data_IF_189730068220
#
_entry.id   IF_189730068220
#
_cell.length_a   1.000
_cell.length_b   1.000
_cell.length_c   1.000
_cell.angle_alpha   90.00
_cell.angle_beta   90.00
_cell.angle_gamma   90.00
#
_symmetry.space_group_name_H-M   'P 1'
#
loop_
_entity.id
_entity.type
_entity.pdbx_description
1 polymer ?
#
# COMPACT_ATOMS: atom_id res chain seq x y z
N UNK A 1 -7.10 9.67 -2.83
CA UNK A 1 -6.76 9.04 -1.40
C UNK A 1 -6.32 10.15 -0.14
N UNK A 2 -7.28 10.19 1.00
CA UNK A 2 -7.19 10.86 1.68
C UNK A 2 -5.91 10.06 2.71
N UNK A 3 -5.42 11.31 3.37
CA UNK A 3 -4.24 10.53 4.37
C UNK A 3 -4.75 10.11 5.57
N UNK A 4 -5.95 10.22 6.02
CA UNK A 4 -6.09 9.80 7.36
C UNK A 4 -7.01 8.81 6.78
N UNK A 5 -6.88 7.59 5.83
CA UNK A 5 -7.36 6.46 5.27
C UNK A 5 -6.18 5.84 5.46
N UNK A 6 -5.77 4.36 5.71
CA UNK A 6 -5.31 3.34 5.56
C UNK A 6 -5.97 3.02 4.36
N UNK A 7 -4.52 2.12 4.11
CA UNK A 7 -4.69 1.47 2.54
C UNK A 7 -5.60 0.30 2.75
N UNK A 8 -5.98 -0.07 3.64
CA UNK A 8 -6.48 -1.31 3.87
C UNK A 8 -8.19 -0.75 3.90
N UNK A 9 -8.34 0.44 4.80
CA UNK A 9 -9.90 1.45 4.21
C UNK A 9 -10.09 1.36 2.90
N UNK A 10 -8.63 2.33 2.20
CA UNK A 10 -9.44 2.48 0.88
C UNK A 10 -9.57 1.07 -0.30
N UNK A 11 -8.92 0.29 -0.35
CA UNK A 11 -8.96 -1.21 -0.80
C UNK A 11 -10.52 -1.58 -0.20
N UNK A 12 -11.16 -1.47 0.59
CA UNK A 12 -12.33 -1.97 1.23
C UNK A 12 -13.85 -1.14 0.93
N UNK A 13 -13.36 0.58 0.79
CA UNK A 13 -14.33 0.64 0.45
C UNK A 13 -14.17 0.65 -1.02
N UNK A 14 -13.38 1.12 -1.71
CA UNK A 14 -13.15 0.55 -3.77
C UNK A 14 -14.12 -0.75 -3.66
N UNK A 15 -13.58 -1.88 -3.41
CA UNK A 15 -14.59 -3.20 -2.85
C UNK A 15 -15.64 -2.77 -2.90
N UNK A 16 -16.19 -1.98 -1.95
CA UNK A 16 -17.50 -2.18 -1.41
C UNK A 16 -18.36 -1.34 -2.41
N UNK A 17 -18.04 -0.25 -2.96
CA UNK A 17 -18.18 0.57 -4.22
C UNK A 17 -18.78 0.28 -5.41
N UNK A 18 -17.79 -1.19 -5.40
CA UNK A 18 -17.86 -2.04 -6.91
C UNK A 18 -19.03 -3.13 -6.85
N UNK A 19 -19.60 -3.21 -5.15
CA UNK A 19 -20.70 -4.02 -4.77
C UNK A 19 -19.78 -5.55 -5.03
N UNK A 20 -18.34 -5.54 -5.40
CA UNK A 20 -17.62 -7.02 -5.00
C UNK A 20 -17.55 -7.73 -3.55
N UNK A 21 -17.87 -8.46 -3.40
CA UNK A 21 -17.56 -9.77 -2.33
C UNK A 21 -16.12 -9.81 -1.81
N UNK A 22 -15.79 -10.08 -1.02
CA UNK A 22 -14.34 -10.08 -0.28
C UNK A 22 -13.88 -11.53 -0.80
N UNK A 23 -14.95 -12.44 -0.86
CA UNK A 23 -14.63 -13.94 -1.57
C UNK A 23 -14.25 -13.90 -3.38
N UNK A 24 -14.53 -13.10 -3.85
CA UNK A 24 -14.19 -12.90 -5.17
C UNK A 24 -12.94 -12.27 -5.38
N UNK A 25 -12.90 -10.77 -4.34
CA UNK A 25 -11.47 -10.08 -5.00
C UNK A 25 -10.40 -11.42 -4.14
N UNK A 26 -10.73 -11.71 -3.32
CA UNK A 26 -9.66 -12.93 -2.68
C UNK A 26 -9.37 -13.66 -3.98
N UNK A 27 -10.44 -14.57 -5.07
CA UNK A 27 -9.88 -15.88 -5.53
C UNK A 27 -9.25 -14.63 -6.58
N UNK A 28 -9.12 -13.76 -7.06
CA UNK A 28 -8.66 -12.94 -8.43
C UNK A 28 -7.27 -12.61 -7.75
N UNK A 29 -7.17 -12.41 -6.23
CA UNK A 29 -5.63 -12.24 -5.90
C UNK A 29 -4.64 -13.62 -5.29
N UNK A 30 -5.30 -14.45 -5.23
CA UNK A 30 -4.95 -16.28 -5.24
C UNK A 30 -4.79 -16.14 -3.89
N UNK A 31 -5.69 -15.98 -2.89
CA UNK A 31 -5.83 -15.99 -1.55
C UNK A 31 -6.66 -16.03 -0.80
N UNK A 32 -6.35 -16.75 0.60
CA UNK A 32 -7.90 -16.92 1.20
C UNK A 32 -8.23 -15.75 1.37
N UNK A 33 -9.75 -15.75 1.65
CA UNK A 33 -10.28 -14.85 2.06
C UNK A 33 -10.46 -13.98 3.19
N UNK A 34 -10.35 -14.53 4.21
CA UNK A 34 -9.37 -14.18 5.98
C UNK A 34 -8.46 -13.79 5.87
N UNK A 35 -7.57 -13.74 4.94
CA UNK A 35 -6.59 -13.12 4.42
C UNK A 35 -6.84 -11.35 4.22
N UNK A 36 -7.25 -11.16 3.27
CA UNK A 36 -8.10 -9.91 2.38
C UNK A 36 -8.95 -9.39 3.66
N UNK A 37 -9.52 -10.44 4.25
CA UNK A 37 -10.65 -9.85 5.38
C UNK A 37 -9.33 -8.75 6.15
N UNK A 38 -8.48 -9.57 6.97
CA UNK A 38 -7.30 -8.97 7.54
C UNK A 38 -6.74 -7.87 6.76
N UNK A 39 -6.51 -7.84 5.95
CA UNK A 39 -5.32 -6.69 5.24
C UNK A 39 -6.68 -5.57 4.65
N UNK A 40 -7.69 -5.46 4.67
CA UNK A 40 -9.17 -4.38 4.47
C UNK A 40 -9.18 -3.87 5.99
N UNK A 41 -8.42 -4.49 7.02
CA UNK A 41 -8.75 -4.35 8.39
C UNK A 41 -7.28 -3.46 8.91
N UNK A 42 -6.30 -3.50 8.00
CA UNK A 42 -5.00 -3.30 8.42
C UNK A 42 -4.19 -4.49 9.63
N UNK A 43 -4.93 -5.39 10.08
CA UNK A 43 -4.25 -6.15 11.14
C UNK A 43 -3.28 -7.60 10.01
N UNK A 44 -2.88 -7.00 8.86
CA UNK A 44 -2.02 -8.05 8.12
C UNK A 44 -1.53 -7.15 6.74
N UNK A 45 -0.55 -6.69 7.15
CA UNK A 45 0.12 -5.99 5.24
C UNK A 45 -0.11 -6.71 4.50
N UNK A 46 -0.62 -6.30 3.19
CA UNK A 46 -0.89 -6.99 1.97
C UNK A 46 0.63 -6.78 1.08
N UNK A 47 1.78 -7.40 0.31
CA UNK A 47 2.33 -7.13 -0.29
C UNK A 47 2.66 -6.18 -1.61
N UNK A 48 3.34 -6.15 -1.83
CA UNK A 48 3.42 -5.10 -2.89
C UNK A 48 2.92 -5.64 -4.50
N UNK A 49 3.14 -6.75 -4.73
CA UNK A 49 2.52 -7.50 -5.40
C UNK A 49 1.32 -7.79 -5.75
N UNK A 50 0.51 -7.77 -4.09
CA UNK A 50 -1.15 -7.93 -4.03
C UNK A 50 -1.27 -6.73 -4.21
N UNK A 51 -1.01 -5.58 -3.88
CA UNK A 51 -1.10 -3.92 -3.78
C UNK A 51 -1.49 -3.51 -5.46
N UNK A 52 -0.43 -3.66 -5.88
CA UNK A 52 -0.46 -3.98 -7.53
C UNK A 52 -2.24 -4.50 -7.89
N UNK A 53 -1.94 -6.09 -7.50
CA UNK A 53 -2.87 -6.64 -8.43
C UNK A 53 -4.59 -5.79 -7.69
N UNK A 54 -4.34 -5.46 -6.45
CA UNK A 54 -5.88 -5.25 -5.65
C UNK A 54 -5.76 -3.57 -6.83
N UNK A 55 -5.35 -3.02 -7.28
CA UNK A 55 -5.27 -2.03 -7.64
C UNK A 55 -6.46 -2.02 -9.40
N UNK A 56 -5.67 -3.34 -9.76
CA UNK A 56 -5.96 -3.64 -11.13
C UNK A 56 -7.68 -3.89 -11.06
N UNK A 57 -8.01 -4.82 -9.95
CA UNK A 57 -9.32 -5.41 -9.55
C UNK A 57 -9.85 -4.33 -9.13
N UNK A 58 -9.68 -3.57 -8.53
CA UNK A 58 -10.87 -2.39 -8.19
C UNK A 58 -10.65 -1.36 -8.93
N UNK A 59 -9.81 -0.74 -10.09
CA UNK A 59 -9.66 0.12 -10.62
C UNK A 59 -9.70 0.91 -10.54
N UNK A 60 -8.10 1.18 -9.47
CA UNK A 60 -7.65 2.10 -8.94
C UNK A 60 -6.21 2.51 -9.44
N UNK A 61 -5.84 3.38 -9.58
CA UNK A 61 -4.62 4.03 -10.05
C UNK A 61 -3.45 3.77 -9.21
N UNK A 62 -3.03 2.52 -10.12
CA UNK A 62 -1.55 2.13 -9.25
C UNK A 62 -0.64 2.75 -8.72
N UNK A 63 -0.06 3.93 -9.38
CA UNK A 63 0.59 4.42 -8.90
C UNK A 63 0.49 5.40 -7.76
N UNK A 64 -0.89 5.93 -7.47
CA UNK A 64 -1.06 6.80 -6.03
C UNK A 64 -1.21 5.40 -4.90
N UNK A 65 -1.67 4.48 -5.64
CA UNK A 65 -2.23 3.57 -4.37
C UNK A 65 -0.49 2.90 -3.71
N UNK A 66 0.11 2.51 -4.82
CA UNK A 66 1.67 2.54 -4.17
C UNK A 66 2.76 3.45 -3.42
N UNK A 67 2.15 4.65 -3.94
CA UNK A 67 2.67 5.88 -2.99
C UNK A 67 1.75 6.02 -1.72
N UNK A 68 0.99 5.54 -1.48
CA UNK A 68 -0.04 5.61 0.01
C UNK A 68 0.34 4.46 0.34
N UNK A 69 0.52 3.46 -0.28
CA UNK A 69 1.06 1.79 0.36
C UNK A 69 2.29 2.30 1.11
N UNK A 70 3.41 2.83 0.08
CA UNK A 70 4.64 2.62 1.08
C UNK A 70 5.08 4.15 2.06
N UNK A 71 4.20 5.33 1.41
CA UNK A 71 4.01 6.23 2.72
C UNK A 71 3.52 5.91 3.94
N UNK A 72 2.39 5.24 4.10
CA UNK A 72 2.04 4.14 5.34
C UNK A 72 2.68 3.62 5.91
N UNK A 73 3.68 3.21 5.38
CA UNK A 73 4.28 1.73 5.53
C UNK A 73 5.62 2.55 6.56
N UNK A 74 6.30 3.57 5.62
CA UNK A 74 7.37 4.00 6.34
C UNK A 74 7.03 5.47 7.34
N UNK A 75 5.55 5.63 7.08
CA UNK A 75 5.68 6.86 8.14
C UNK A 75 5.29 5.54 9.71
N UNK A 76 4.74 4.60 9.41
CA UNK A 76 4.21 3.56 10.80
C UNK A 76 6.23 3.10 11.19
N UNK A 77 6.90 3.17 10.61
CA UNK A 77 8.51 2.63 10.76
C UNK A 77 9.17 4.01 11.78
N UNK A 78 8.77 5.12 11.40
CA UNK A 78 9.50 6.37 11.54
C UNK A 78 8.47 7.13 12.64
N UNK A 79 7.38 6.93 13.03
CA UNK A 79 6.57 7.60 13.34
C UNK A 79 7.26 8.17 15.09
N UNK A 80 7.41 7.18 15.67
CA UNK A 80 8.20 7.40 17.17
C UNK A 80 9.61 7.54 17.20
N UNK A 81 10.20 7.96 16.07
CA UNK A 81 11.72 8.58 16.36
C UNK A 81 11.54 9.89 15.86
N UNK A 82 12.18 11.01 16.66
CA UNK A 82 12.79 12.03 16.57
C UNK A 82 13.26 12.78 15.70
N UNK A 83 13.98 11.96 14.64
CA UNK A 83 14.98 11.81 13.18
C UNK A 83 14.00 12.02 12.09
N UNK A 84 12.47 11.30 12.46
CA UNK A 84 11.82 10.96 11.12
C UNK A 84 11.91 11.73 9.86
N UNK A 85 11.65 13.15 10.50
CA UNK A 85 11.70 14.27 8.63
C UNK A 85 13.19 14.21 8.34
N UNK A 86 14.21 14.33 9.26
CA UNK A 86 15.63 14.08 8.83
C UNK A 86 16.06 12.80 7.91
N UNK A 87 15.79 11.87 8.19
CA UNK A 87 15.56 10.43 8.11
C UNK A 87 14.96 10.36 6.72
N UNK A 88 13.80 10.83 6.11
CA UNK A 88 12.77 10.79 4.64
C UNK A 88 13.99 11.70 3.96
N UNK A 89 14.64 12.96 4.39
CA UNK A 89 14.95 13.83 3.65
C UNK A 89 16.36 13.18 2.85
N UNK A 90 16.88 12.82 3.46
CA UNK A 90 18.62 11.83 3.86
C UNK A 90 18.13 10.51 2.69
N UNK A 91 16.79 10.06 2.81
CA UNK A 91 16.38 8.89 2.09
C UNK A 91 16.02 8.96 0.62
N UNK A 92 15.47 10.06 0.58
CA UNK A 92 15.32 10.61 -0.89
C UNK A 92 16.58 11.04 -1.73
N UNK A 93 17.32 11.58 -0.89
CA UNK A 93 18.81 11.43 -1.77
C UNK A 93 18.98 10.53 -2.36
N UNK A 94 19.50 9.10 -0.85
CA UNK A 94 20.09 8.21 -0.98
C UNK A 94 19.09 7.61 -2.60
N UNK A 95 17.79 7.52 -2.41
CA UNK A 95 16.92 6.98 -4.13
C UNK A 95 17.51 7.68 -4.85
N UNK A 96 17.81 8.75 -4.78
CA UNK A 96 18.09 9.85 -6.14
C UNK A 96 19.76 8.98 -7.07
N UNK A 97 20.63 9.53 -6.01
CA UNK A 97 22.20 8.30 -5.87
C UNK A 97 21.84 6.76 -6.22
N UNK A 98 21.37 5.98 -5.70
CA UNK A 98 20.86 4.58 -6.34
C UNK A 98 20.33 5.03 -7.72
N UNK A 99 19.43 5.50 -7.79
CA UNK A 99 18.94 5.35 -9.35
C UNK A 99 20.17 5.98 -9.89
N UNK A 100 20.89 6.91 -9.78
CA UNK A 100 21.78 7.18 -11.27
C UNK A 100 23.42 6.66 -11.14
N UNK A 101 23.39 5.94 -10.22
CA UNK A 101 24.49 4.80 -9.76
C UNK A 101 23.86 3.28 -9.98
N UNK A 102 22.82 2.96 -10.73
CA UNK A 102 22.52 1.67 -10.83
C UNK A 102 22.78 1.49 -12.62
N UNK A 103 24.09 1.59 -13.00
CA UNK A 103 24.40 1.26 -14.15
C UNK A 103 25.40 -0.14 -13.74
N UNK A 104 24.34 -1.61 -14.96
CA UNK A 104 24.65 -3.13 -14.36
C UNK A 104 24.23 -3.46 -13.26
#
# INVERSE_FOLDING_TARGET
MNINQSTGEILRENREKKGLLLRQVAALLDIDTAILSKVERGERKATKEQIIKLADILSLNREKLLIHYLSEKIAYELVDEDVASQTLKVAEERVKYLKAHKSQ
#
